data_IF_335642908372
#
_entry.id   IF_335642908372
#
_cell.length_a   1.000
_cell.length_b   1.000
_cell.length_c   1.000
_cell.angle_alpha   90.00
_cell.angle_beta   90.00
_cell.angle_gamma   90.00
#
_symmetry.space_group_name_H-M   'P 1'
#
loop_
_entity.id
_entity.type
_entity.pdbx_description
1 polymer ?
#
# COMPACT_ATOMS: atom_id res chain seq x y z
N UNK A 1 35.09 -18.94 2.53
CA UNK A 1 34.97 -17.99 2.05
C UNK A 1 33.34 -17.55 2.28
N UNK A 2 32.83 -16.83 3.28
CA UNK A 2 31.35 -16.57 3.27
C UNK A 2 31.07 -15.39 2.45
N UNK A 3 30.02 -15.85 1.40
CA UNK A 3 29.94 -14.39 0.43
C UNK A 3 28.90 -13.72 1.54
N UNK A 4 29.54 -12.15 1.41
CA UNK A 4 28.21 -11.29 2.42
C UNK A 4 27.11 -11.63 1.29
N UNK A 5 25.87 -11.58 2.28
CA UNK A 5 24.58 -11.33 1.70
C UNK A 5 24.47 -10.53 0.99
N UNK A 6 24.76 -9.27 0.90
CA UNK A 6 24.91 -8.09 0.48
C UNK A 6 25.50 -8.09 -1.26
N UNK A 7 27.21 -8.75 -1.27
CA UNK A 7 27.63 -9.16 -2.19
C UNK A 7 27.22 -10.22 -3.44
N UNK A 8 26.06 -11.14 -2.68
CA UNK A 8 25.48 -12.43 -3.23
C UNK A 8 24.28 -11.83 -4.10
N UNK A 9 23.73 -10.26 -3.61
CA UNK A 9 23.10 -9.87 -4.27
C UNK A 9 23.32 -8.89 -5.41
N UNK A 10 24.45 -8.81 -5.32
CA UNK A 10 24.53 -7.39 -5.96
C UNK A 10 25.31 -7.88 -6.87
N UNK A 11 26.05 -9.00 -7.11
CA UNK A 11 26.32 -9.94 -8.12
C UNK A 11 25.27 -10.76 -8.96
N UNK A 12 23.73 -10.85 -8.51
CA UNK A 12 22.75 -11.55 -8.93
C UNK A 12 22.05 -10.28 -9.46
N UNK A 13 22.05 -9.11 -9.10
CA UNK A 13 21.71 -7.78 -9.68
C UNK A 13 22.03 -7.42 -10.95
N UNK A 14 23.35 -8.04 -10.99
CA UNK A 14 24.20 -7.60 -12.10
C UNK A 14 24.46 -8.52 -13.58
N UNK A 15 24.09 -9.88 -13.27
CA UNK A 15 23.45 -11.00 -13.51
C UNK A 15 22.15 -10.80 -14.26
N UNK A 16 21.11 -10.60 -13.06
CA UNK A 16 19.80 -9.92 -14.25
C UNK A 16 19.54 -8.87 -14.77
N UNK A 17 20.77 -8.11 -14.96
CA UNK A 17 20.61 -6.93 -15.80
C UNK A 17 21.00 -7.21 -17.52
N UNK A 18 21.35 -8.24 -17.49
CA UNK A 18 21.19 -9.09 -18.85
C UNK A 18 20.13 -9.50 -19.22
N UNK A 19 19.31 -9.59 -18.43
CA UNK A 19 18.08 -10.28 -18.96
C UNK A 19 17.24 -9.16 -18.79
N UNK A 20 16.69 -8.91 -17.62
CA UNK A 20 15.88 -7.56 -17.72
C UNK A 20 16.49 -5.77 -18.09
N UNK A 21 15.26 -5.58 -18.11
CA UNK A 21 15.24 -3.71 -18.55
C UNK A 21 16.24 -2.79 -17.61
N UNK A 22 17.16 -2.27 -17.59
CA UNK A 22 17.77 -1.18 -16.64
C UNK A 22 16.75 -1.01 -15.54
N UNK A 23 15.82 0.02 -16.28
CA UNK A 23 15.12 0.79 -15.54
C UNK A 23 13.87 -0.50 -15.08
N UNK A 24 13.58 -1.46 -14.99
CA UNK A 24 12.80 -2.74 -14.33
C UNK A 24 13.85 -2.97 -13.15
N UNK A 25 14.89 -3.21 -13.38
CA UNK A 25 16.02 -3.22 -12.11
C UNK A 25 16.22 -1.91 -10.95
N UNK A 26 15.80 -1.06 -11.31
CA UNK A 26 16.49 0.42 -10.50
C UNK A 26 14.94 0.70 -9.52
N UNK A 27 13.78 0.23 -10.19
CA UNK A 27 12.23 0.39 -9.91
C UNK A 27 12.14 -0.56 -8.75
N UNK A 28 12.16 -2.04 -9.54
CA UNK A 28 11.96 -3.13 -8.30
C UNK A 28 12.81 -3.82 -7.86
N UNK A 29 14.20 -4.15 -7.86
CA UNK A 29 14.74 -4.62 -7.29
C UNK A 29 16.09 -4.40 -6.97
N UNK A 30 16.60 -2.92 -7.01
CA UNK A 30 17.59 -2.19 -6.37
C UNK A 30 17.19 -1.98 -4.91
N UNK A 31 15.72 -1.11 -4.94
CA UNK A 31 15.12 -0.89 -3.61
C UNK A 31 14.93 -2.30 -2.79
N UNK A 32 15.12 -3.18 -2.55
CA UNK A 32 15.32 -4.90 -2.43
C UNK A 32 16.42 -4.83 -2.04
N UNK A 33 16.54 -5.37 -0.38
CA UNK A 33 17.66 -5.47 0.47
C UNK A 33 17.39 -6.82 0.74
N UNK A 34 19.07 -7.64 0.38
CA UNK A 34 18.94 -9.46 0.85
C UNK A 34 19.10 -9.34 2.17
N UNK A 35 18.06 -10.06 2.55
CA UNK A 35 17.68 -10.44 4.10
C UNK A 35 18.86 -11.41 5.10
N UNK A 36 18.85 -12.53 4.37
CA UNK A 36 19.84 -13.96 4.53
C UNK A 36 19.61 -14.80 3.11
N UNK A 37 20.85 -15.54 3.36
CA UNK A 37 20.78 -16.61 2.51
C UNK A 37 21.19 -17.87 3.25
N UNK A 38 20.44 -19.22 2.69
CA UNK A 38 20.28 -20.29 3.23
C UNK A 38 20.32 -20.89 2.19
N UNK A 39 21.07 -22.94 2.35
CA UNK A 39 21.05 -23.58 1.71
C UNK A 39 19.96 -23.73 0.45
N UNK A 40 19.99 -23.14 -0.56
CA UNK A 40 19.10 -23.26 -1.70
C UNK A 40 17.78 -22.04 -1.89
N UNK A 41 17.79 -20.85 -1.31
CA UNK A 41 17.26 -20.10 -0.81
C UNK A 41 18.00 -18.26 -0.15
N UNK A 42 17.47 -17.61 -1.22
CA UNK A 42 18.28 -15.93 -1.16
C UNK A 42 16.41 -15.29 -0.56
N UNK A 43 16.64 -14.76 0.19
CA UNK A 43 15.47 -14.45 1.07
C UNK A 43 16.15 -12.55 1.23
N UNK A 44 14.84 -12.14 0.21
CA UNK A 44 15.27 -10.55 -0.53
C UNK A 44 13.35 -9.82 0.37
N UNK A 45 14.12 -8.91 1.23
CA UNK A 45 13.27 -7.84 2.05
C UNK A 45 13.02 -7.04 0.64
N UNK A 46 11.63 -6.93 -0.17
CA UNK A 46 10.66 -5.37 -0.70
C UNK A 46 10.08 -4.75 -0.09
N UNK A 47 10.47 -3.23 0.15
CA UNK A 47 9.62 -2.47 0.34
C UNK A 47 8.26 -1.96 0.92
N UNK A 48 7.39 -2.96 0.46
CA UNK A 48 5.96 -3.11 0.66
C UNK A 48 5.23 -4.51 -0.49
N UNK A 49 4.52 -5.05 0.75
CA UNK A 49 3.05 -5.99 -0.08
C UNK A 49 3.08 -5.84 -1.62
N UNK A 50 3.01 -5.19 -1.96
CA UNK A 50 2.90 -4.98 -3.77
C UNK A 50 4.06 -5.40 -4.59
N UNK A 51 5.23 -4.68 -3.91
CA UNK A 51 6.35 -5.19 -4.37
C UNK A 51 7.18 -6.21 -4.13
N UNK A 52 6.65 -7.30 -3.21
CA UNK A 52 6.92 -8.30 -2.90
C UNK A 52 5.83 -9.24 -4.19
N UNK A 53 4.32 -8.91 -4.26
CA UNK A 53 3.85 -9.74 -4.87
C UNK A 53 4.36 -9.85 -6.59
N UNK A 54 4.41 -8.05 -6.84
CA UNK A 54 5.19 -7.97 -7.84
C UNK A 54 5.97 -8.39 -8.87
N UNK A 55 7.32 -8.39 -7.89
CA UNK A 55 8.71 -9.41 -7.66
C UNK A 55 8.77 -10.58 -7.96
N UNK A 56 7.35 -11.52 -6.95
CA UNK A 56 7.65 -12.89 -7.07
C UNK A 56 6.99 -13.30 -8.59
N UNK A 57 5.99 -12.62 -9.13
CA UNK A 57 4.96 -13.19 -10.39
C UNK A 57 5.82 -12.20 -11.89
N UNK A 58 6.59 -11.32 -11.44
CA UNK A 58 7.57 -11.19 -13.03
C UNK A 58 8.86 -11.23 -12.98
N UNK A 59 9.30 -11.75 -11.77
CA UNK A 59 10.81 -11.71 -11.86
C UNK A 59 11.70 -12.76 -10.51
N UNK A 60 10.60 -13.32 -9.83
CA UNK A 60 11.25 -14.32 -9.31
C UNK A 60 12.25 -16.05 -10.31
N UNK A 61 11.19 -15.98 -11.18
CA UNK A 61 12.02 -16.94 -12.45
C UNK A 61 13.17 -16.21 -13.19
N UNK A 62 13.42 -15.31 -13.46
CA UNK A 62 14.72 -15.10 -13.88
C UNK A 62 15.33 -15.24 -13.16
N UNK A 63 15.36 -14.06 -12.05
CA UNK A 63 16.21 -14.37 -11.01
C UNK A 63 16.52 -15.89 -10.44
N UNK A 64 15.92 -16.89 -9.95
CA UNK A 64 16.14 -18.20 -9.85
C UNK A 64 17.30 -18.41 -10.59
N UNK A 65 16.75 -18.27 -12.18
CA UNK A 65 17.99 -19.11 -13.44
C UNK A 65 19.21 -17.80 -13.25
N UNK A 66 18.87 -16.56 -12.98
CA UNK A 66 20.49 -15.91 -12.60
C UNK A 66 21.07 -15.96 -11.35
N UNK A 67 20.40 -17.40 -10.16
CA UNK A 67 21.08 -17.35 -9.29
C UNK A 67 21.90 -18.52 -9.48
N UNK A 68 21.24 -19.72 -10.18
CA UNK A 68 21.41 -20.54 -10.25
C UNK A 68 23.15 -20.42 -11.31
N UNK A 69 23.21 -19.77 -11.89
CA UNK A 69 24.59 -19.18 -12.88
C UNK A 69 25.51 -18.92 -11.89
N UNK A 70 25.06 -17.83 -10.58
CA UNK A 70 26.05 -17.19 -9.88
C UNK A 70 26.11 -17.50 -8.75
N UNK A 71 25.54 -18.48 -7.86
CA UNK A 71 25.64 -19.76 -7.08
C UNK A 71 26.09 -20.71 -7.25
N UNK A 72 26.13 -21.51 -8.44
CA UNK A 72 26.61 -22.55 -8.81
C UNK A 72 25.62 -23.56 -8.52
N UNK A 73 24.41 -23.33 -7.95
CA UNK A 73 23.38 -24.74 -7.52
C UNK A 73 21.85 -23.75 -7.65
N UNK A 74 20.85 -24.35 -7.74
CA UNK A 74 19.40 -24.21 -7.38
C UNK A 74 19.20 -23.32 -6.54
N UNK A 75 19.02 -21.79 -6.63
CA UNK A 75 18.89 -21.47 -5.41
C UNK A 75 17.85 -20.73 -6.17
N UNK A 76 16.44 -20.37 -4.64
CA UNK A 76 15.30 -20.13 -4.95
C UNK A 76 15.66 -18.55 -4.48
N UNK A 77 15.00 -17.53 -5.25
CA UNK A 77 14.48 -15.71 -4.73
C UNK A 77 13.26 -15.57 -4.08
N UNK A 78 12.98 -15.30 -2.83
CA UNK A 78 11.79 -15.31 -2.28
C UNK A 78 11.69 -13.75 -1.76
N UNK A 79 10.90 -13.31 -1.74
CA UNK A 79 10.83 -11.90 -1.39
C UNK A 79 10.13 -11.90 -0.37
N UNK A 80 9.91 -11.11 0.63
CA UNK A 80 9.53 -10.64 1.46
C UNK A 80 9.29 -9.35 2.47
N UNK A 81 7.99 -8.72 2.35
CA UNK A 81 8.13 -7.19 3.10
C UNK A 81 9.23 -7.15 4.13
N UNK A 82 10.15 -5.89 4.29
CA UNK A 82 11.34 -6.03 5.03
C UNK A 82 11.14 -5.31 6.21
N UNK A 83 11.03 -6.47 7.03
CA UNK A 83 10.81 -6.12 8.24
C UNK A 83 11.21 -5.13 9.30
N UNK A 84 12.75 -4.51 8.73
CA UNK A 84 13.50 -3.90 9.72
C UNK A 84 13.26 -2.47 9.48
N UNK A 85 12.21 -2.24 8.42
CA UNK A 85 11.64 -0.83 8.34
C UNK A 85 10.22 -0.88 9.38
N UNK A 86 10.44 -1.99 10.01
CA UNK A 86 9.01 -1.67 11.21
C UNK A 86 9.84 -1.45 12.55
N UNK A 87 11.16 -0.95 12.61
CA UNK A 87 11.69 -0.90 13.95
C UNK A 87 11.17 0.36 14.08
N UNK A 88 10.95 1.73 13.28
CA UNK A 88 10.18 2.68 13.62
C UNK A 88 9.14 1.98 14.69
N UNK A 89 8.50 2.47 16.18
CA UNK A 89 7.46 1.80 16.17
C UNK A 89 6.20 1.86 15.55
N UNK A 90 5.68 0.37 14.61
CA UNK A 90 4.72 0.17 14.26
C UNK A 90 3.94 0.32 15.41
N UNK A 91 2.91 1.69 15.70
CA UNK A 91 1.69 1.34 16.10
C UNK A 91 1.44 0.81 14.91
N UNK A 92 0.82 -0.25 15.12
CA UNK A 92 0.31 -1.18 14.90
C UNK A 92 -1.54 -0.86 15.08
N UNK A 93 -1.75 0.31 14.51
CA UNK A 93 -3.05 0.15 14.46
C UNK A 93 -3.89 0.01 13.49
N UNK A 94 -3.68 -1.48 13.07
CA UNK A 94 -4.85 -2.29 12.31
C UNK A 94 -5.38 -1.47 11.17
N UNK A 95 -4.82 -2.33 9.81
CA UNK A 95 -5.48 -2.54 8.50
C UNK A 95 -6.53 -3.47 9.19
N UNK A 96 -7.32 -2.78 9.26
CA UNK A 96 -9.16 -3.67 9.59
C UNK A 96 -9.32 -4.26 8.80
N UNK A 97 -9.81 -5.46 9.28
CA UNK A 97 -10.26 -6.77 8.04
C UNK A 97 -11.34 -6.32 6.62
N UNK A 98 -11.10 -6.19 5.42
CA UNK A 98 -12.47 -5.53 5.19
C UNK A 98 -13.57 -6.56 5.13
N UNK A 99 -14.61 -5.25 6.13
CA UNK A 99 -15.97 -5.61 6.35
C UNK A 99 -16.21 -5.59 5.26
N UNK A 100 -17.57 -6.37 4.88
CA UNK A 100 -18.32 -6.39 3.35
C UNK A 100 -19.20 -5.21 3.69
N UNK A 101 -19.46 -5.02 1.88
CA UNK A 101 -20.14 -3.65 1.93
C UNK A 101 -21.19 -4.09 2.26
N UNK A 102 -22.33 -2.43 3.44
CA UNK A 102 -22.91 -2.65 3.43
C UNK A 102 -24.21 -2.00 2.50
N UNK A 103 -25.48 -2.53 2.20
CA UNK A 103 -26.15 -1.67 1.38
C UNK A 103 -26.94 -0.79 2.55
N UNK A 104 -26.61 0.58 1.89
CA UNK A 104 -27.73 1.76 2.87
C UNK A 104 -28.91 1.95 2.69
N UNK A 105 -30.23 2.65 2.74
CA UNK A 105 -31.29 2.65 2.48
C UNK A 105 -31.77 3.41 1.20
N UNK A 106 -30.35 3.87 0.69
CA UNK A 106 -30.05 4.50 -0.77
C UNK A 106 -29.88 3.59 -2.00
N UNK A 107 -29.95 2.18 -1.75
CA UNK A 107 -29.50 1.62 -2.82
C UNK A 107 -27.86 1.71 -3.16
N UNK A 108 -27.48 2.52 -2.93
CA UNK A 108 -25.81 2.96 -3.09
C UNK A 108 -24.92 1.32 -2.06
N UNK A 109 -23.76 0.51 -2.63
CA UNK A 109 -23.39 -0.19 -1.84
C UNK A 109 -22.19 0.68 -0.80
N UNK A 110 -22.18 1.25 0.30
CA UNK A 110 -21.63 1.72 0.76
C UNK A 110 -20.65 1.37 1.51
N UNK A 111 -19.31 0.92 1.73
CA UNK A 111 -18.06 0.75 2.86
C UNK A 111 -18.26 0.95 3.97
N UNK A 112 -18.41 0.64 4.90
CA UNK A 112 -18.98 1.15 5.86
C UNK A 112 -17.47 1.63 6.77
N UNK A 113 -17.74 2.82 7.75
CA UNK A 113 -16.68 3.36 7.85
C UNK A 113 -15.73 2.64 9.33
N UNK A 114 -15.07 2.53 9.18
CA UNK A 114 -13.89 2.27 10.47
C UNK A 114 -14.05 2.94 11.89
N UNK A 115 -14.60 2.17 12.58
CA UNK A 115 -15.30 3.24 14.26
C UNK A 115 -13.67 3.76 14.79
N UNK A 116 -12.53 2.40 14.35
CA UNK A 116 -11.20 3.38 15.03
C UNK A 116 -10.50 4.29 14.68
N UNK A 117 -11.44 4.90 12.85
CA UNK A 117 -10.18 5.61 12.76
C UNK A 117 -10.94 7.18 12.37
N UNK A 118 -10.34 7.84 13.29
CA UNK A 118 -11.18 9.30 14.07
C UNK A 118 -9.68 10.12 14.23
N UNK A 119 -10.06 11.05 14.72
CA UNK A 119 -8.74 12.30 14.71
C UNK A 119 -8.30 12.12 15.72
N UNK A 120 -9.23 11.60 16.68
CA UNK A 120 -8.53 11.33 18.23
C UNK A 120 -7.67 10.31 18.48
N UNK A 121 -7.66 9.51 17.05
CA UNK A 121 -7.29 8.33 17.57
C UNK A 121 -5.82 8.14 16.55
N UNK A 122 -5.71 9.20 15.50
CA UNK A 122 -4.75 9.85 14.69
C UNK A 122 -3.36 10.37 15.39
N UNK A 123 -2.53 9.97 15.34
CA UNK A 123 -0.92 10.53 16.31
C UNK A 123 -0.45 11.60 14.99
N UNK A 124 -0.49 12.33 15.28
CA UNK A 124 0.13 13.93 14.68
C UNK A 124 1.60 13.92 14.98
N UNK A 125 2.24 14.08 14.39
CA UNK A 125 3.87 14.51 13.82
C UNK A 125 4.47 15.34 13.05
N UNK A 126 5.37 15.61 12.45
CA UNK A 126 6.06 16.69 11.49
C UNK A 126 5.78 16.19 9.98
N UNK A 127 5.78 15.00 10.16
CA UNK A 127 5.68 14.78 8.61
C UNK A 127 4.41 14.32 8.13
N UNK A 128 3.14 14.44 9.26
CA UNK A 128 1.80 14.30 8.84
C UNK A 128 0.98 16.01 9.43
N UNK A 129 1.66 16.14 9.75
CA UNK A 129 0.94 17.72 10.43
C UNK A 129 0.31 18.69 9.23
N UNK A 130 0.54 18.32 8.14
CA UNK A 130 -0.14 19.64 7.19
C UNK A 130 -1.06 18.80 6.72
N UNK A 131 -0.96 17.54 6.59
CA UNK A 131 -2.20 16.56 5.69
C UNK A 131 -3.35 15.97 6.94
N UNK A 132 -2.88 16.50 8.41
CA UNK A 132 -3.95 16.25 9.61
C UNK A 132 -4.51 17.61 9.67
N UNK A 133 -4.02 18.92 9.56
CA UNK A 133 -4.61 20.03 9.60
C UNK A 133 -5.10 20.38 8.33
N UNK A 134 -5.13 20.00 7.32
CA UNK A 134 -5.69 19.77 5.89
C UNK A 134 -7.60 18.85 6.25
N UNK A 135 -6.82 17.82 6.60
CA UNK A 135 -8.33 16.99 6.85
C UNK A 135 -9.05 17.59 7.69
N UNK A 136 -8.54 17.94 9.24
CA UNK A 136 -9.31 19.04 10.28
C UNK A 136 -10.06 19.77 9.66
N UNK A 137 -9.41 20.58 8.79
CA UNK A 137 -9.96 21.86 8.38
C UNK A 137 -11.17 21.48 7.43
N UNK A 138 -11.31 20.57 7.01
CA UNK A 138 -12.19 20.02 5.79
C UNK A 138 -13.69 19.00 6.80
N UNK A 139 -13.00 18.29 7.84
CA UNK A 139 -14.34 17.94 8.40
C UNK A 139 -14.62 19.30 9.49
N UNK A 140 -14.15 20.47 9.57
CA UNK A 140 -14.64 21.50 10.08
C UNK A 140 -15.81 22.60 9.43
N UNK A 141 -15.31 22.40 8.09
CA UNK A 141 -16.20 22.75 7.30
C UNK A 141 -15.96 22.44 5.62
N UNK A 142 -16.65 21.45 5.63
CA UNK A 142 -16.52 20.95 4.20
C UNK A 142 -16.96 21.69 3.32
N UNK A 143 -16.11 21.29 2.06
CA UNK A 143 -16.41 22.29 0.64
C UNK A 143 -16.28 23.97 1.18
N UNK A 144 -15.64 24.34 2.28
CA UNK A 144 -15.26 25.46 2.60
C UNK A 144 -13.54 26.21 2.37
N UNK A 145 -12.64 25.54 2.93
CA UNK A 145 -11.48 25.92 3.12
C UNK A 145 -10.60 25.30 2.18
N UNK A 146 -11.27 23.75 1.68
CA UNK A 146 -10.56 22.58 0.81
C UNK A 146 -11.30 22.23 0.00
N UNK A 147 -11.88 22.58 -1.52
CA UNK A 147 -12.32 21.48 -2.06
C UNK A 147 -11.91 21.40 -3.64
N UNK A 148 -11.18 20.21 -3.56
CA UNK A 148 -11.05 18.96 -3.43
C UNK A 148 -9.90 19.01 -2.47
N UNK A 149 -10.06 18.21 -1.46
CA UNK A 149 -8.75 17.94 -0.69
C UNK A 149 -7.94 16.53 -1.23
N UNK A 150 -7.04 16.58 -1.83
CA UNK A 150 -6.28 15.09 -2.00
C UNK A 150 -4.74 15.37 -1.25
N UNK A 151 -5.03 13.46 -0.78
CA UNK A 151 -3.82 13.56 0.33
C UNK A 151 -3.06 12.31 -0.34
N UNK A 152 -1.63 12.39 -0.58
CA UNK A 152 -1.15 11.18 -1.26
C UNK A 152 0.08 11.23 -0.43
N UNK A 153 0.73 10.39 -0.59
CA UNK A 153 2.27 9.48 -0.03
C UNK A 153 2.09 8.06 -0.12
N UNK A 154 3.19 7.42 0.68
CA UNK A 154 3.75 6.09 0.97
C UNK A 154 2.58 5.20 1.28
N UNK A 155 2.55 3.58 1.38
CA UNK A 155 1.57 3.19 2.29
C UNK A 155 2.07 3.25 3.66
N UNK A 156 0.85 3.11 4.43
CA UNK A 156 0.94 2.66 5.74
C UNK A 156 0.81 4.41 6.32
N UNK A 157 1.26 5.51 5.61
CA UNK A 157 1.04 7.01 5.95
C UNK A 157 -0.16 7.48 7.05
N UNK A 158 -1.18 6.52 6.85
CA UNK A 158 -2.57 6.89 7.32
C UNK A 158 -3.21 7.53 6.52
N UNK A 159 -3.20 7.71 5.45
CA UNK A 159 -3.96 8.49 4.34
C UNK A 159 -5.37 7.49 4.41
N UNK A 160 -5.87 6.69 4.40
CA UNK A 160 -7.48 6.32 5.02
C UNK A 160 -7.56 6.73 6.06
N UNK A 161 -7.25 6.79 6.95
CA UNK A 161 -7.30 6.81 8.35
C UNK A 161 -7.80 8.33 8.15
N UNK A 162 -7.33 9.39 7.86
CA UNK A 162 -7.39 10.68 7.53
C UNK A 162 -8.68 10.92 6.90
N UNK A 163 -8.97 10.53 5.80
CA UNK A 163 -9.86 10.23 4.93
C UNK A 163 -11.69 9.66 5.79
N UNK A 164 -11.38 9.06 5.95
CA UNK A 164 -12.63 8.33 6.98
C UNK A 164 -12.16 8.89 8.45
N UNK A 165 -11.33 9.96 9.19
CA UNK A 165 -11.65 10.44 10.40
C UNK A 165 -12.45 11.86 9.66
N UNK A 166 -12.70 12.13 8.40
CA UNK A 166 -13.08 13.27 7.90
C UNK A 166 -14.40 13.20 7.90
N UNK A 167 -14.91 11.83 7.41
CA UNK A 167 -16.21 11.39 7.47
C UNK A 167 -16.87 11.26 8.86
N UNK A 168 -16.19 10.47 9.74
CA UNK A 168 -16.81 10.58 11.17
C UNK A 168 -17.01 11.68 11.63
N UNK A 169 -15.93 12.98 11.38
CA UNK A 169 -16.27 14.23 11.67
C UNK A 169 -17.09 15.46 11.52
N UNK A 170 -17.60 14.60 10.03
CA UNK A 170 -18.65 15.32 9.07
C UNK A 170 -20.31 14.31 9.89
N UNK A 171 -20.27 13.65 9.81
CA UNK A 171 -21.37 13.04 10.59
C UNK A 171 -21.83 13.35 11.58
N UNK A 172 -20.66 13.67 12.79
CA UNK A 172 -20.76 13.96 14.06
C UNK A 172 -21.35 15.22 14.08
N UNK A 173 -20.82 16.19 13.07
CA UNK A 173 -21.11 17.75 13.32
C UNK A 173 -22.00 17.66 12.73
N UNK A 174 -22.54 17.11 11.62
CA UNK A 174 -23.83 17.34 10.78
C UNK A 174 -24.62 16.06 10.22
N UNK A 175 -25.05 15.52 11.03
CA UNK A 175 -25.82 14.47 11.04
C UNK A 175 -26.83 14.15 9.85
N UNK A 176 -26.77 15.30 9.08
CA UNK A 176 -27.60 15.69 7.91
C UNK A 176 -27.42 15.58 6.61
N UNK A 177 -25.96 15.38 7.05
CA UNK A 177 -24.91 15.10 5.61
C UNK A 177 -25.01 13.54 4.87
N UNK A 178 -25.12 13.42 3.61
CA UNK A 178 -24.73 12.26 3.03
C UNK A 178 -23.43 12.35 2.66
N UNK A 179 -22.79 11.14 3.33
CA UNK A 179 -21.42 11.03 2.97
C UNK A 179 -21.17 9.46 2.27
N UNK A 180 -20.41 9.55 1.32
CA UNK A 180 -20.13 8.43 0.74
C UNK A 180 -18.73 8.34 0.50
N UNK A 181 -18.34 6.77 0.94
CA UNK A 181 -17.04 6.16 1.46
C UNK A 181 -17.13 5.03 0.77
N UNK A 182 -15.94 4.83 -0.77
CA UNK A 182 -16.11 3.78 -1.18
C UNK A 182 -14.40 3.71 -2.30
N UNK A 183 -13.81 2.58 -2.30
CA UNK A 183 -12.30 2.79 -3.09
C UNK A 183 -12.28 2.55 -4.41
N UNK A 184 -11.80 3.10 -5.24
CA UNK A 184 -11.53 4.19 -6.31
C UNK A 184 -11.83 2.35 -7.65
N UNK A 185 -11.70 1.42 -7.20
CA UNK A 185 -12.40 -0.19 -7.66
C UNK A 185 -13.18 0.06 -7.83
N UNK A 186 -14.04 0.01 -6.33
CA UNK A 186 -15.67 -0.04 -6.42
C UNK A 186 -16.21 0.85 -7.35
N UNK A 187 -15.49 2.00 -6.96
CA UNK A 187 -16.46 3.04 -7.84
C UNK A 187 -16.37 2.52 -9.30
N UNK A 188 -15.03 2.29 -10.03
CA UNK A 188 -15.03 1.60 -11.47
C UNK A 188 -15.97 1.29 -11.81
N UNK A 189 -16.18 -0.40 -11.02
CA UNK A 189 -17.00 -1.28 -10.83
C UNK A 189 -18.75 -0.60 -10.72
N UNK A 190 -19.04 -0.23 -10.10
CA UNK A 190 -20.22 0.59 -10.59
C UNK A 190 -20.52 1.23 -11.68
N UNK A 191 -19.55 2.13 -11.78
CA UNK A 191 -19.65 2.81 -13.28
C UNK A 191 -19.70 1.95 -14.34
N UNK A 192 -19.11 0.83 -14.64
CA UNK A 192 -19.27 -0.22 -15.77
C UNK A 192 -20.56 -1.08 -15.24
N UNK A 193 -20.86 -1.24 -13.98
CA UNK A 193 -22.04 -1.96 -13.95
C UNK A 193 -23.59 -1.10 -14.32
N UNK A 194 -23.25 0.33 -13.58
CA UNK A 194 -24.28 0.94 -14.08
C UNK A 194 -24.59 1.52 -15.59
N UNK A 195 -23.35 1.34 -16.44
CA UNK A 195 -23.58 2.10 -18.18
C UNK A 195 -24.24 0.52 -18.54
N UNK A 196 -23.20 -0.87 -18.44
CA UNK A 196 -24.10 -1.76 -18.53
C UNK A 196 -25.67 -2.30 -18.49
N UNK A 197 -26.16 -1.52 -17.37
CA UNK A 197 -27.35 -1.62 -16.82
C UNK A 197 -28.73 -0.80 -16.92
N UNK A 198 -28.03 0.86 -18.01
CA UNK A 198 -28.75 1.59 -18.53
C UNK A 198 -29.25 2.38 -17.49
N UNK A 199 -28.61 2.25 -16.10
CA UNK A 199 -29.40 2.78 -14.88
C UNK A 199 -28.11 3.85 -14.44
N UNK A 200 -28.20 5.06 -14.43
CA UNK A 200 -27.80 6.01 -13.56
C UNK A 200 -28.95 6.57 -12.90
N UNK A 201 -28.51 6.59 -11.29
CA UNK A 201 -29.05 6.97 -10.36
C UNK A 201 -28.28 7.46 -9.26
#
# INVERSE_FOLDING_TARGET
MEQSTKEAWNRLLAEARRELPDATVRTWLEPAVPIALDDGRLIVGAPDQFAVEWNESKHASVLARAAERVFGRPTAVVFRVQEDRQQRPQMDFFVAPREPATIDKSGVPTTPLNERYTFQTFVIGKSNELAAAAAHAVGEAPGKTYNPLFIYGATGLGKTHLMQAVAHAVLTKYPGTRVHYFGAEQFINEVIESIHARTMS
#
